data_IF_674972205024
#
_entry.id   IF_674972205024
#
_cell.length_a   1.000
_cell.length_b   1.000
_cell.length_c   1.000
_cell.angle_alpha   90.00
_cell.angle_beta   90.00
_cell.angle_gamma   90.00
#
_symmetry.space_group_name_H-M   'P 1'
#
loop_
_entity.id
_entity.type
_entity.pdbx_description
1 polymer ?
#
# COMPACT_ATOMS: atom_id res chain seq x y z
N UNK A 1 19.11 5.78 1.57
CA UNK A 1 18.23 5.28 2.76
C UNK A 1 16.89 4.59 2.22
N UNK A 2 16.65 3.35 2.55
CA UNK A 2 15.21 2.76 1.88
C UNK A 2 14.27 3.19 3.25
N UNK A 3 13.19 2.87 2.39
CA UNK A 3 12.17 3.28 2.95
C UNK A 3 11.91 2.12 4.33
N UNK A 4 12.22 1.17 4.33
CA UNK A 4 12.32 0.49 5.31
C UNK A 4 13.20 0.94 6.74
N UNK A 5 14.22 1.59 6.24
CA UNK A 5 15.64 1.78 7.18
C UNK A 5 14.58 2.84 8.20
N UNK A 6 13.86 4.03 7.20
CA UNK A 6 13.27 5.10 7.43
C UNK A 6 12.01 4.43 8.38
N UNK A 7 11.16 3.69 8.13
CA UNK A 7 10.33 3.50 9.01
C UNK A 7 10.82 2.53 10.39
N UNK A 8 11.65 1.63 10.44
CA UNK A 8 12.56 1.79 11.38
C UNK A 8 12.85 2.83 12.45
N UNK A 9 13.50 3.41 12.12
CA UNK A 9 13.84 4.50 12.79
C UNK A 9 12.63 5.98 12.93
N UNK A 10 11.52 6.31 12.06
CA UNK A 10 10.92 7.19 12.68
C UNK A 10 9.32 6.01 13.55
N UNK A 11 8.90 5.19 13.22
CA UNK A 11 7.91 4.42 13.41
C UNK A 11 7.90 3.02 13.24
N UNK A 12 8.61 2.34 14.58
CA UNK A 12 9.19 1.03 14.47
C UNK A 12 8.04 0.07 14.69
N UNK A 13 6.76 0.15 15.62
CA UNK A 13 5.51 -0.09 15.82
C UNK A 13 4.86 -0.08 14.43
N UNK A 14 4.17 0.70 13.59
CA UNK A 14 3.84 0.58 12.27
C UNK A 14 4.46 -0.52 11.50
N UNK A 15 5.93 -0.53 11.63
CA UNK A 15 6.98 -0.96 10.76
C UNK A 15 6.31 -2.77 11.02
N UNK A 16 6.29 -2.97 12.28
CA UNK A 16 6.55 -4.62 12.87
C UNK A 16 4.62 -4.66 12.40
N UNK A 17 3.67 -4.04 12.57
CA UNK A 17 2.42 -4.26 11.93
C UNK A 17 2.40 -4.65 10.44
N UNK A 18 3.33 -3.65 9.79
CA UNK A 18 3.21 -4.17 7.86
C UNK A 18 3.72 -5.42 7.71
N UNK A 19 4.98 -5.64 8.51
CA UNK A 19 5.60 -7.29 8.49
C UNK A 19 4.74 -7.99 9.28
N UNK A 20 4.12 -7.88 10.01
CA UNK A 20 2.73 -9.09 10.31
C UNK A 20 1.88 -9.63 9.48
N UNK A 21 0.96 -8.14 9.05
CA UNK A 21 0.38 -8.18 8.11
C UNK A 21 0.34 -8.83 6.49
N UNK A 22 1.93 -8.64 6.23
CA UNK A 22 2.64 -9.50 5.01
C UNK A 22 2.74 -10.79 5.65
N UNK A 23 2.99 -11.29 6.87
CA UNK A 23 3.50 -12.99 6.53
C UNK A 23 1.83 -13.83 6.43
N UNK A 24 0.59 -13.10 7.42
CA UNK A 24 -0.50 -13.63 7.13
C UNK A 24 -1.33 -13.38 6.03
N UNK A 25 -0.84 -12.20 5.02
CA UNK A 25 -1.18 -12.05 3.89
C UNK A 25 -0.77 -12.92 2.70
N UNK A 26 -0.61 -14.59 2.48
CA UNK A 26 -0.06 -14.97 1.66
C UNK A 26 0.03 -14.10 0.12
N UNK A 27 1.15 -13.54 -0.61
CA UNK A 27 1.25 -12.84 -1.08
C UNK A 27 0.76 -13.11 -2.34
N UNK A 28 -0.63 -12.99 -2.76
CA UNK A 28 -1.51 -12.98 -4.22
C UNK A 28 -1.13 -11.77 -4.71
N UNK A 29 -0.20 -11.90 -5.77
CA UNK A 29 0.23 -10.40 -6.64
C UNK A 29 -0.82 -10.26 -7.21
N UNK A 30 -1.61 -9.00 -6.90
CA UNK A 30 -2.43 -8.01 -7.20
C UNK A 30 -1.79 -7.81 -8.66
N UNK A 31 -2.97 -8.25 -9.87
CA UNK A 31 -3.45 -7.88 -10.66
C UNK A 31 -3.73 -7.02 -11.27
N UNK A 32 -3.17 -5.89 -12.39
CA UNK A 32 -3.53 -4.56 -12.51
C UNK A 32 -5.70 -4.34 -12.33
N UNK A 33 -5.64 -5.62 -12.99
CA UNK A 33 -7.60 -5.90 -12.82
C UNK A 33 -8.12 -5.64 -11.50
N UNK A 34 -7.55 -6.19 -10.81
CA UNK A 34 -7.76 -6.25 -8.92
C UNK A 34 -7.32 -4.65 -8.48
N UNK A 35 -6.47 -4.02 -8.64
CA UNK A 35 -6.06 -2.79 -8.33
C UNK A 35 -6.95 -1.99 -8.73
N UNK A 36 -7.13 -2.35 -10.17
CA UNK A 36 -8.27 -1.13 -10.52
C UNK A 36 -9.83 -1.34 -10.18
N UNK A 37 -10.06 -2.76 -9.95
CA UNK A 37 -11.55 -3.15 -8.81
C UNK A 37 -11.31 -2.44 -7.40
N UNK A 38 -10.52 -2.62 -7.20
CA UNK A 38 -10.33 -1.85 -5.34
C UNK A 38 -9.85 -0.82 -5.50
N UNK A 39 -9.76 0.20 -6.42
CA UNK A 39 -9.60 1.58 -6.56
C UNK A 39 -10.78 2.14 -7.51
N UNK A 40 -11.96 0.91 -6.97
CA UNK A 40 -13.11 1.52 -7.90
C UNK A 40 -14.30 2.25 -7.43
N UNK A 41 -13.95 2.29 -5.92
CA UNK A 41 -14.22 3.19 -4.80
C UNK A 41 -13.92 4.37 -4.78
N UNK A 42 -15.02 5.21 -4.97
CA UNK A 42 -15.33 6.74 -5.53
C UNK A 42 -13.82 7.62 -4.68
N UNK A 43 -13.48 6.88 -3.49
CA UNK A 43 -12.17 8.41 -2.64
C UNK A 43 -10.85 8.43 -3.49
N UNK A 44 -10.23 7.48 -4.59
CA UNK A 44 -9.06 7.49 -5.25
C UNK A 44 -8.93 7.21 -6.33
N UNK A 45 -8.15 7.69 -7.48
CA UNK A 45 -8.05 7.82 -8.62
C UNK A 45 -6.97 7.74 -9.12
N UNK A 46 -6.14 7.18 -9.86
CA UNK A 46 -5.38 7.42 -10.96
C UNK A 46 -5.09 8.61 -11.78
N UNK A 47 -3.89 9.83 -11.53
CA UNK A 47 -3.85 10.83 -12.23
C UNK A 47 -2.49 10.57 -12.53
N UNK A 48 -1.80 10.42 -14.24
CA UNK A 48 -0.64 10.74 -14.40
C UNK A 48 0.23 9.66 -13.33
N UNK A 49 -0.29 8.19 -13.46
CA UNK A 49 0.53 7.24 -13.16
C UNK A 49 0.73 7.41 -11.11
N UNK A 50 0.44 8.21 -10.54
CA UNK A 50 0.44 8.68 -9.01
C UNK A 50 -1.02 8.37 -8.67
N UNK A 51 -1.56 7.65 -7.41
CA UNK A 51 -2.87 7.91 -7.00
C UNK A 51 -3.24 9.74 -6.21
N UNK A 52 -4.75 9.64 -6.66
CA UNK A 52 -4.66 11.32 -6.42
C UNK A 52 -6.58 10.80 -5.36
N UNK A 53 -6.48 11.24 -4.21
CA UNK A 53 -7.74 11.54 -3.66
C UNK A 53 -8.50 12.10 -4.49
N UNK A 54 -9.80 11.98 -4.77
CA UNK A 54 -10.70 12.41 -5.42
C UNK A 54 -12.15 12.86 -3.97
N UNK A 55 -12.25 14.38 -4.58
CA UNK A 55 -13.08 14.54 -3.27
C UNK A 55 -14.34 14.22 -3.70
#
# INVERSE_FOLDING_TARGET
MKIKDILIESDSSSYIKLVSIKSEKKSEKLSECDIKELMSHSCYRRHKGAMKQVK
#
